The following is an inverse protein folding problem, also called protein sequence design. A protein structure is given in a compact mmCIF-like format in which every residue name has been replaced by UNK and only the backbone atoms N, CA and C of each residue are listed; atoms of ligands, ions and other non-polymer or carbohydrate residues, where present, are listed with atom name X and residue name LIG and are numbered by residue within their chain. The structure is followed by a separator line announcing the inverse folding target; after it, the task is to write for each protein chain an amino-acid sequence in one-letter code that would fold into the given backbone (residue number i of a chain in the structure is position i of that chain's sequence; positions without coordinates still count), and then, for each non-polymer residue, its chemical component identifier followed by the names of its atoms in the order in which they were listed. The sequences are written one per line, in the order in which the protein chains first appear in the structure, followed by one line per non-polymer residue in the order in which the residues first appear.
data_IF_612064269182
#
_entry.id   IF_612064269182
#
_cell.length_a   1.000
_cell.length_b   1.000
_cell.length_c   1.000
_cell.angle_alpha   90.00
_cell.angle_beta   90.00
_cell.angle_gamma   90.00
#
_symmetry.space_group_name_H-M   'P 1'
#
loop_
_entity.id
_entity.type
_entity.pdbx_description
1 polymer ?
#
# COMPACT_ATOMS: atom_id res chain seq x y z
N UNK A 1 4.09 19.62 -30.48
CA UNK A 1 2.87 18.97 -29.53
C UNK A 1 3.41 18.30 -28.07
N UNK A 2 3.46 19.08 -27.13
CA UNK A 2 4.02 18.57 -25.66
C UNK A 2 3.13 17.80 -24.88
N UNK A 3 3.35 16.37 -25.38
CA UNK A 3 3.16 15.21 -24.15
C UNK A 3 3.24 15.76 -22.85
N UNK A 4 2.19 16.22 -22.11
CA UNK A 4 2.65 16.50 -20.50
C UNK A 4 1.90 14.92 -19.99
N UNK A 5 3.52 14.45 -19.49
CA UNK A 5 2.97 13.55 -18.66
C UNK A 5 1.91 13.37 -17.87
N UNK A 6 0.93 12.87 -18.10
CA UNK A 6 -0.18 13.14 -16.99
C UNK A 6 0.06 12.32 -16.10
N UNK A 7 0.48 12.17 -14.77
CA UNK A 7 0.91 11.74 -13.92
C UNK A 7 -0.26 10.30 -13.21
N UNK A 8 -0.38 9.54 -13.93
CA UNK A 8 -1.69 8.41 -13.01
C UNK A 8 -1.84 8.15 -11.64
N UNK A 9 -2.78 8.73 -11.15
CA UNK A 9 -3.23 8.62 -9.52
C UNK A 9 -2.63 6.81 -9.33
N UNK A 10 -2.03 6.49 -7.95
CA UNK A 10 -2.05 5.20 -7.95
C UNK A 10 -2.88 4.90 -6.54
N UNK A 11 -3.80 3.90 -6.62
CA UNK A 11 -4.90 3.26 -5.57
C UNK A 11 -4.25 1.92 -5.00
N UNK A 12 -4.31 1.98 -3.76
CA UNK A 12 -3.49 0.53 -3.20
C UNK A 12 -4.73 -0.20 -2.28
N UNK A 13 -5.03 -1.29 -2.46
CA UNK A 13 -5.96 -2.17 -1.91
C UNK A 13 -4.70 -2.72 -0.53
N UNK A 14 -5.11 -3.10 0.50
CA UNK A 14 -4.35 -3.90 1.53
C UNK A 14 -5.29 -4.75 2.30
N UNK A 15 -5.18 -6.14 2.04
CA UNK A 15 -6.14 -7.33 2.69
C UNK A 15 -4.88 -7.47 3.69
N UNK A 16 -5.73 -7.61 5.40
CA UNK A 16 -4.46 -7.79 6.37
C UNK A 16 -5.15 -8.98 7.14
N UNK A 17 -4.03 -10.16 7.04
CA UNK A 17 -3.90 -11.37 7.76
C UNK A 17 -2.96 -11.37 8.93
N UNK A 18 -2.51 -12.01 10.36
CA UNK A 18 -2.26 -12.21 11.20
C UNK A 18 -0.34 -12.26 10.79
N UNK A 19 0.00 -12.76 9.68
CA UNK A 19 1.23 -13.00 9.18
C UNK A 19 1.38 -12.56 8.03
N UNK A 20 0.81 -11.84 7.40
CA UNK A 20 0.86 -11.47 6.03
C UNK A 20 -0.14 -9.81 5.49
N UNK A 21 0.69 -9.19 4.31
CA UNK A 21 -0.76 -7.96 3.75
C UNK A 21 -0.60 -9.02 2.15
N UNK A 22 -1.74 -8.47 1.72
CA UNK A 22 -1.89 -8.84 0.40
C UNK A 22 -1.77 -7.46 -0.07
N UNK A 23 -1.14 -6.86 -0.89
CA UNK A 23 -1.21 -5.32 -1.34
C UNK A 23 -1.22 -5.35 -2.77
N UNK A 24 -2.44 -4.70 -3.05
CA UNK A 24 -2.71 -4.64 -4.69
C UNK A 24 -2.82 -3.29 -5.39
N UNK A 25 -2.30 -3.17 -6.48
CA UNK A 25 -2.24 -1.84 -6.99
C UNK A 25 -2.95 -1.04 -8.35
N UNK A 26 -3.82 -0.07 -8.33
CA UNK A 26 -4.22 0.32 -9.62
C UNK A 26 -3.86 1.69 -9.84
N UNK A 27 -3.42 1.93 -11.51
CA UNK A 27 -3.55 0.73 -12.47
C UNK A 27 -2.63 -0.39 -13.06
N UNK A 28 -1.62 -0.37 -12.16
CA UNK A 28 -0.76 -0.75 -12.28
C UNK A 28 -0.60 -2.32 -11.74
N UNK A 29 -1.68 -2.59 -12.14
CA UNK A 29 -2.59 -4.13 -11.25
C UNK A 29 -1.43 -5.14 -10.95
N UNK A 30 -0.61 -4.86 -10.30
CA UNK A 30 0.51 -5.64 -9.40
C UNK A 30 -0.21 -6.24 -7.98
N UNK A 31 0.33 -7.25 -7.56
CA UNK A 31 0.10 -7.63 -5.90
C UNK A 31 1.40 -8.39 -5.50
N UNK A 32 1.28 -8.10 -4.20
CA UNK A 32 2.60 -8.56 -3.56
C UNK A 32 1.97 -9.00 -2.35
N UNK A 33 2.77 -9.66 -1.76
CA UNK A 33 2.40 -10.64 -0.35
C UNK A 33 3.96 -10.22 0.64
N UNK A 34 3.88 -9.33 1.72
CA UNK A 34 4.68 -9.00 2.55
C UNK A 34 4.50 -9.24 3.95
N UNK A 35 5.40 -9.97 4.51
CA UNK A 35 5.24 -10.35 6.10
C UNK A 35 4.40 -9.06 6.89
N UNK A 36 3.36 -9.67 7.86
CA UNK A 36 2.59 -8.36 8.63
C UNK A 36 4.09 -7.69 9.89
N UNK A 37 4.87 -7.10 9.78
CA UNK A 37 5.76 -7.13 10.42
C UNK A 37 6.28 -5.85 10.44
N UNK A 38 6.98 -4.84 11.62
CA UNK A 38 6.76 -3.51 11.74
C UNK A 38 7.89 -2.90 10.06
N UNK A 39 8.67 -3.82 10.14
CA UNK A 39 9.98 -3.38 9.23
C UNK A 39 9.09 -3.48 7.24
N UNK A 40 8.83 -4.92 7.48
CA UNK A 40 8.25 -4.63 5.86
C UNK A 40 7.00 -3.96 5.85
N UNK A 41 6.27 -3.08 7.27
CA UNK A 41 5.34 -2.46 6.86
C UNK A 41 6.02 -0.57 6.62
N UNK A 42 7.00 -0.54 7.32
CA UNK A 42 7.69 0.54 7.32
C UNK A 42 8.51 0.74 6.06
N UNK A 43 8.84 -0.04 5.16
CA UNK A 43 9.30 -0.37 3.74
C UNK A 43 8.29 0.22 2.73
N UNK A 44 7.22 -0.90 3.05
CA UNK A 44 6.20 -0.08 2.12
C UNK A 44 5.18 0.89 2.44
N UNK A 45 5.34 1.78 3.21
CA UNK A 45 5.35 3.06 3.32
C UNK A 45 6.03 4.01 2.91
N UNK A 46 7.36 3.66 3.41
CA UNK A 46 8.16 4.86 2.17
C UNK A 46 8.09 4.50 0.86
N UNK A 47 7.81 2.89 0.34
CA UNK A 47 7.48 3.10 -1.06
C UNK A 47 6.32 3.62 -1.35
N UNK A 48 5.29 3.67 -0.80
CA UNK A 48 4.04 4.41 -1.56
C UNK A 48 4.06 5.75 -1.10
N UNK A 49 4.50 6.66 -0.27
CA UNK A 49 5.03 8.03 -0.39
C UNK A 49 5.73 8.16 -0.99
N UNK A 50 6.88 7.57 -1.93
CA UNK A 50 7.26 7.73 -3.38
C UNK A 50 6.69 7.78 -4.09
N UNK A 51 5.68 7.42 -4.29
CA UNK A 51 4.43 7.41 -5.58
C UNK A 51 3.02 8.37 -5.58
N UNK A 52 2.55 8.43 -6.50
CA UNK A 52 1.26 9.31 -6.71
C UNK A 52 0.06 9.16 -5.89
N UNK A 53 0.57 8.40 -4.53
CA UNK A 53 -1.02 7.54 -4.05
C UNK A 53 -2.14 8.13 -4.07
N UNK A 54 -3.37 8.31 -4.59
CA UNK A 54 -4.29 9.00 -3.91
C UNK A 54 -5.28 8.52 -2.99
N UNK A 55 -5.03 6.99 -2.54
CA UNK A 55 -5.85 6.20 -1.78
C UNK A 55 -4.87 4.90 -1.42
N UNK A 56 -5.16 4.57 -0.38
CA UNK A 56 -5.01 3.59 0.13
C UNK A 56 -6.19 2.97 1.30
N UNK A 57 -6.82 1.59 0.40
CA UNK A 57 -7.82 0.95 1.12
C UNK A 57 -7.20 -0.08 1.76
N UNK A 58 -7.66 -0.36 3.38
CA UNK A 58 -7.14 -1.46 4.18
C UNK A 58 -7.85 -2.01 4.70
N UNK A 59 -8.65 -3.15 4.89
CA UNK A 59 -9.48 -4.20 5.15
C UNK A 59 -9.12 -4.42 6.45
N UNK A 60 -9.72 -3.72 7.94
CA UNK A 60 -9.29 -3.85 9.13
C UNK A 60 -9.61 -5.51 9.36
N UNK A 61 -8.30 -5.97 9.91
CA UNK A 61 -8.55 -7.46 10.62
C UNK A 61 -7.82 -7.60 11.69
N UNK A 62 -9.32 -8.15 13.29
CA UNK A 62 -9.39 -7.89 14.02
C UNK A 62 -7.89 -7.98 14.93
N UNK A 63 -7.21 -6.56 14.73
CA UNK A 63 -6.39 -5.25 15.07
C UNK A 63 -5.20 -6.17 14.51
N UNK A 64 -4.84 -6.57 13.27
CA UNK A 64 -4.29 -7.38 12.77
C UNK A 64 -3.65 -5.73 12.21
N UNK A 65 -4.38 -4.99 11.79
CA UNK A 65 -4.31 -3.62 10.64
C UNK A 65 -3.59 -2.46 11.42
N UNK A 66 -3.38 -2.78 12.73
CA UNK A 66 -2.38 -1.51 13.35
C UNK A 66 -0.90 -1.09 13.35
N UNK A 67 0.02 -2.48 12.24
CA UNK A 67 1.38 -2.53 12.53
C UNK A 67 1.33 -1.25 10.76
N UNK A 68 0.65 -1.54 10.35
CA UNK A 68 0.79 -0.89 8.86
C UNK A 68 -0.19 0.25 8.93
N UNK A 69 -1.01 0.64 9.88
CA UNK A 69 -1.95 1.81 9.96
C UNK A 69 -0.92 2.66 10.60
N UNK A 70 0.11 2.20 12.03
CA UNK A 70 1.18 2.69 12.36
C UNK A 70 2.09 3.38 11.18
N UNK A 71 2.97 2.43 10.44
CA UNK A 71 3.76 3.00 8.99
C UNK A 71 2.94 4.00 8.25
N UNK A 72 1.68 4.17 8.03
CA UNK A 72 0.85 4.84 7.06
C UNK A 72 0.68 6.51 7.62
N UNK A 73 1.35 6.38 8.70
CA UNK A 73 0.78 8.21 9.17
C UNK A 73 1.97 8.84 8.51
#
# INVERSE_FOLDING_TARGET
MTHTLQTTALYVGIDVSKETLAVATYPNATVQVIPNDYAPCEALANELAAQPVAFVLLEASGGFEKTIVQALQ
#
